data_IF_923086740030
#
_entry.id   IF_923086740030
#
_cell.length_a   1.000
_cell.length_b   1.000
_cell.length_c   1.000
_cell.angle_alpha   90.00
_cell.angle_beta   90.00
_cell.angle_gamma   90.00
#
_symmetry.space_group_name_H-M   'P 1'
#
loop_
_entity.id
_entity.type
_entity.pdbx_description
1 polymer ?
#
# COMPACT_ATOMS: atom_id res chain seq x y z
N UNK A 1 -4.54 -13.42 -25.80
CA UNK A 1 -3.74 -12.63 -25.41
C UNK A 1 -3.32 -12.27 -24.18
N UNK A 2 -3.12 -13.50 -23.90
CA UNK A 2 -2.90 -13.89 -22.06
C UNK A 2 -2.06 -13.26 -21.36
N UNK A 3 -2.47 -11.71 -20.79
CA UNK A 3 -2.04 -10.79 -20.20
C UNK A 3 -1.07 -11.52 -18.89
N UNK A 4 -0.13 -11.19 -19.03
CA UNK A 4 1.22 -11.68 -18.23
C UNK A 4 0.73 -11.53 -17.21
N UNK A 5 0.76 -12.08 -16.14
CA UNK A 5 0.91 -11.76 -14.48
C UNK A 5 1.75 -10.83 -14.15
N UNK A 6 0.87 -9.36 -13.50
CA UNK A 6 2.21 -8.67 -12.86
C UNK A 6 3.66 -8.66 -12.49
N UNK A 7 4.37 -8.68 -12.99
CA UNK A 7 5.65 -8.37 -12.86
C UNK A 7 5.76 -6.90 -12.22
N UNK A 8 5.20 -7.10 -11.18
CA UNK A 8 5.92 -5.61 -10.54
C UNK A 8 7.01 -6.16 -9.54
N UNK A 9 8.53 -5.21 -10.27
CA UNK A 9 9.14 -5.22 -9.64
C UNK A 9 9.46 -3.86 -8.60
N UNK A 10 9.88 -4.49 -7.38
CA UNK A 10 10.08 -3.24 -6.37
C UNK A 10 11.36 -3.07 -6.58
N UNK A 11 11.86 -2.13 -6.20
CA UNK A 11 13.60 -1.71 -5.69
C UNK A 11 13.23 -1.91 -4.23
N UNK A 12 14.25 -3.05 -4.09
CA UNK A 12 14.43 -3.15 -2.55
C UNK A 12 13.35 -3.13 -1.70
N UNK A 13 11.84 -3.81 -1.73
CA UNK A 13 11.42 -4.00 -0.70
C UNK A 13 11.38 -4.10 0.18
N UNK A 14 10.28 -3.79 1.57
CA UNK A 14 10.89 -4.55 2.98
C UNK A 14 10.49 -6.15 2.80
N UNK A 15 9.16 -6.65 2.21
CA UNK A 15 9.15 -7.90 2.12
C UNK A 15 9.18 -8.23 0.73
N UNK A 16 8.77 -9.75 0.36
CA UNK A 16 8.34 -10.06 -1.27
C UNK A 16 7.24 -9.30 -1.51
N UNK A 17 7.06 -9.20 -2.97
CA UNK A 17 5.71 -8.77 -3.58
C UNK A 17 4.76 -9.58 -3.71
N UNK A 18 4.81 -10.71 -3.48
CA UNK A 18 4.11 -11.79 -3.58
C UNK A 18 3.49 -11.68 -1.73
N UNK A 19 3.83 -11.46 -0.83
CA UNK A 19 3.12 -11.43 0.24
C UNK A 19 2.39 -10.01 0.42
N UNK A 20 2.62 -8.95 -0.07
CA UNK A 20 1.91 -7.47 0.37
C UNK A 20 0.75 -8.00 -0.83
N UNK A 21 0.52 -8.51 -2.40
CA UNK A 21 -0.48 -9.00 -3.26
C UNK A 21 -1.42 -10.17 -2.40
N UNK A 22 -0.46 -11.19 -1.36
CA UNK A 22 -1.47 -12.12 -0.78
C UNK A 22 -2.24 -11.58 0.23
N UNK A 23 -1.41 -10.53 1.10
CA UNK A 23 -2.47 -9.99 2.17
C UNK A 23 -3.15 -8.99 1.88
N UNK A 24 -3.47 -8.63 0.75
CA UNK A 24 -4.76 -7.92 0.07
C UNK A 24 -4.35 -6.69 0.07
N UNK A 25 -3.18 -5.58 0.22
CA UNK A 25 -3.01 -4.18 0.95
C UNK A 25 -3.30 -3.30 -0.52
N UNK A 26 -3.02 -4.01 -1.68
CA UNK A 26 -3.14 -3.62 -2.78
C UNK A 26 -4.59 -3.15 -3.59
N UNK A 27 -5.34 -4.06 -2.81
CA UNK A 27 -7.73 -3.95 -2.83
C UNK A 27 -8.06 -3.00 -2.45
N UNK A 28 -7.97 -1.60 -2.95
CA UNK A 28 -8.89 -0.58 -2.29
C UNK A 28 -10.29 -0.80 -2.70
N UNK A 29 -11.05 0.10 -2.62
CA UNK A 29 -12.85 0.28 -2.84
C UNK A 29 -13.21 0.90 -3.91
N UNK A 30 -14.58 0.83 -4.04
CA UNK A 30 -14.92 1.77 -5.26
C UNK A 30 -15.39 3.09 -5.35
N UNK A 31 -14.93 3.08 -4.27
CA UNK A 31 -15.02 4.63 -3.55
C UNK A 31 -13.23 5.36 -3.66
N UNK A 32 -13.15 6.52 -4.55
CA UNK A 32 -11.68 7.21 -4.89
C UNK A 32 -12.19 8.88 -4.36
N UNK A 33 -11.30 9.29 -3.94
CA UNK A 33 -11.32 10.91 -3.56
C UNK A 33 -9.77 11.83 -4.01
N UNK A 34 -9.63 12.93 -4.45
CA UNK A 34 -8.77 13.28 -5.20
C UNK A 34 -7.50 12.90 -4.45
N UNK A 35 -7.39 13.38 -3.12
CA UNK A 35 -5.95 13.41 -2.29
C UNK A 35 -5.20 11.45 -3.15
N UNK A 36 -6.23 10.77 -2.69
CA UNK A 36 -6.04 9.16 -3.21
C UNK A 36 -5.40 9.02 -4.84
N UNK A 37 -5.70 10.13 -5.67
CA UNK A 37 -5.49 9.50 -7.05
C UNK A 37 -4.53 9.45 -7.12
N UNK A 38 -2.84 9.87 -6.95
CA UNK A 38 -1.63 9.62 -6.51
C UNK A 38 -1.29 8.53 -6.09
N UNK A 39 -1.94 7.73 -5.52
CA UNK A 39 -1.70 6.08 -5.16
C UNK A 39 -2.82 5.10 -5.85
N UNK A 40 -3.28 5.88 -6.71
CA UNK A 40 -4.05 4.08 -7.16
C UNK A 40 -3.17 3.89 -9.00
N UNK A 41 -3.10 2.76 -8.80
CA UNK A 41 -2.28 2.39 -10.02
C UNK A 41 -3.31 2.28 -11.46
N UNK A 42 -4.40 1.55 -10.74
CA UNK A 42 -5.53 1.03 -11.68
C UNK A 42 -7.02 1.03 -11.25
N UNK A 43 -7.93 1.34 -12.33
CA UNK A 43 -9.25 0.09 -11.94
C UNK A 43 -9.01 -0.94 -12.25
N UNK A 44 -9.82 -2.07 -11.46
CA UNK A 44 -9.94 -3.27 -12.16
C UNK A 44 -11.66 -3.09 -12.84
N UNK A 45 -12.16 -4.29 -14.08
CA UNK A 45 -13.11 -4.41 -14.22
C UNK A 45 -14.48 -4.39 -13.69
N UNK A 46 -14.43 -5.08 -12.51
CA UNK A 46 -15.84 -5.01 -11.36
C UNK A 46 -15.26 -3.83 -10.28
N UNK A 47 -14.76 -2.34 -10.76
CA UNK A 47 -14.98 -1.31 -10.22
C UNK A 47 -13.93 -0.99 -9.23
N UNK A 48 -13.68 -1.78 -8.29
CA UNK A 48 -12.50 -1.75 -7.51
C UNK A 48 -11.56 -1.20 -8.04
N UNK A 49 -10.69 0.35 -7.20
CA UNK A 49 -9.18 0.50 -7.61
C UNK A 49 -8.01 -0.15 -6.91
N UNK A 50 -7.28 -0.34 -7.64
CA UNK A 50 -5.64 -1.28 -7.09
C UNK A 50 -5.21 0.01 -6.58
N UNK A 51 -4.63 0.27 -5.47
CA UNK A 51 -3.42 0.66 -5.22
C UNK A 51 -1.97 0.31 -5.26
N UNK A 52 -0.94 1.47 -5.39
CA UNK A 52 0.36 0.99 -5.85
C UNK A 52 0.83 0.61 -4.62
N UNK A 53 1.84 -0.55 -4.91
CA UNK A 53 2.29 -1.20 -3.77
C UNK A 53 3.61 -0.48 -3.49
N UNK A 54 4.50 0.19 -4.32
CA UNK A 54 5.55 0.88 -4.56
C UNK A 54 5.23 2.03 -3.56
N UNK A 55 4.26 3.01 -3.80
CA UNK A 55 3.99 3.95 -2.74
C UNK A 55 3.57 3.61 -1.52
N UNK A 56 3.21 2.56 -1.24
CA UNK A 56 3.27 2.00 0.06
C UNK A 56 4.15 1.34 0.78
N UNK A 57 5.34 0.98 -0.22
CA UNK A 57 5.92 0.62 1.34
C UNK A 57 7.14 1.28 1.11
N UNK A 58 7.26 2.68 0.11
CA UNK A 58 7.64 3.91 0.01
C UNK A 58 7.11 4.65 1.84
N UNK A 59 5.89 4.64 2.16
CA UNK A 59 5.25 5.49 3.13
C UNK A 59 5.73 4.64 4.25
N UNK A 60 5.57 3.02 4.04
CA UNK A 60 5.50 2.96 5.20
C UNK A 60 7.39 3.03 6.43
N UNK A 61 8.42 2.51 4.96
CA UNK A 61 9.92 3.43 4.93
C UNK A 61 9.92 4.89 5.63
N UNK A 62 9.07 5.18 5.22
CA UNK A 62 8.83 6.94 5.57
C UNK A 62 8.52 7.18 7.09
N UNK A 63 7.32 6.56 7.21
CA UNK A 63 6.79 6.68 8.90
C UNK A 63 7.55 5.91 9.58
N UNK A 64 8.47 4.80 9.87
CA UNK A 64 8.86 4.07 10.17
C UNK A 64 10.41 4.86 11.07
N UNK A 65 10.87 5.59 9.80
CA UNK A 65 11.98 6.80 10.38
C UNK A 65 11.52 7.81 10.81
N UNK A 66 9.97 8.80 10.40
CA UNK A 66 9.46 9.43 11.32
C UNK A 66 9.68 8.96 12.76
N UNK A 67 8.59 7.52 12.98
CA UNK A 67 7.97 7.28 14.19
C UNK A 67 9.73 7.14 15.25
N UNK A 68 10.55 6.62 14.82
CA UNK A 68 11.95 6.25 15.04
C UNK A 68 12.92 7.61 16.25
N UNK A 69 11.87 8.80 15.36
CA UNK A 69 12.78 10.10 15.77
C UNK A 69 11.84 10.06 17.38
N UNK A 70 11.05 9.15 17.91
CA UNK A 70 9.97 9.69 19.42
C UNK A 70 10.40 8.62 20.22
N UNK A 71 10.57 8.68 21.87
CA UNK A 71 10.59 7.94 22.42
C UNK A 71 9.09 6.82 22.40
N UNK A 72 9.40 5.13 22.31
CA UNK A 72 8.32 4.35 22.60
C UNK A 72 7.15 4.47 23.44
N UNK A 73 7.24 5.10 24.68
CA UNK A 73 6.00 5.52 25.43
C UNK A 73 5.23 6.79 25.18
N UNK A 74 5.80 7.84 24.12
CA UNK A 74 5.14 8.64 23.33
C UNK A 74 4.91 8.67 22.22
N UNK A 75 4.56 7.61 21.80
CA UNK A 75 3.97 6.94 20.80
C UNK A 75 2.61 6.51 21.07
N UNK A 76 1.22 6.90 20.70
CA UNK A 76 0.07 6.49 21.03
C UNK A 76 -0.81 5.78 19.48
N UNK A 77 -1.06 4.38 19.65
CA UNK A 77 -1.58 4.06 18.24
C UNK A 77 -3.32 3.42 18.70
N UNK A 78 -4.26 4.32 17.89
CA UNK A 78 -5.78 3.75 18.04
C UNK A 78 -5.98 3.27 16.87
N UNK A 79 -7.16 2.48 17.12
CA UNK A 79 -8.03 2.16 15.90
C UNK A 79 -9.32 1.75 16.93
N UNK A 80 -10.67 1.46 16.28
CA UNK A 80 -11.77 1.66 16.42
C UNK A 80 -12.24 0.18 15.44
N UNK A 81 -11.54 -0.02 14.18
CA UNK A 81 -11.99 -1.36 13.27
C UNK A 81 -11.84 -2.59 14.16
N UNK A 82 -12.86 -3.65 14.29
CA UNK A 82 -12.34 -4.56 14.72
C UNK A 82 -11.88 -6.03 13.82
#
# INVERSE_FOLDING_TARGET
MTGSELEIELKEPLIPVEEYLAAGVHIGTQQKNKDMMKFIYRVRGDGLYILDIQATDERIKTAAKFLAQYEPAKILVVTSRQ
#
